data_IF_929569221650
#
_entry.id   IF_929569221650
#
_cell.length_a   1.000
_cell.length_b   1.000
_cell.length_c   1.000
_cell.angle_alpha   90.00
_cell.angle_beta   90.00
_cell.angle_gamma   90.00
#
_symmetry.space_group_name_H-M   'P 1'
#
loop_
_entity.id
_entity.type
_entity.pdbx_description
1 polymer ?
#
# COMPACT_ATOMS: atom_id res chain seq x y z
N UNK A 1 -6.46 11.60 -10.44
CA UNK A 1 -5.78 10.37 -11.27
C UNK A 1 -4.33 10.30 -11.84
N UNK A 2 -3.52 11.29 -12.10
CA UNK A 2 -2.38 10.77 -12.63
C UNK A 2 -1.31 10.67 -11.48
N UNK A 3 -1.65 11.44 -9.88
CA UNK A 3 -0.88 11.30 -8.81
C UNK A 3 -0.98 9.78 -8.66
N UNK A 4 -2.23 9.23 -8.61
CA UNK A 4 -2.30 7.69 -8.26
C UNK A 4 -1.26 6.97 -9.37
N UNK A 5 -1.31 6.89 -10.26
CA UNK A 5 -0.28 6.38 -11.45
C UNK A 5 1.23 6.81 -11.49
N UNK A 6 1.33 7.99 -10.58
CA UNK A 6 2.45 8.70 -10.62
C UNK A 6 3.61 7.68 -9.01
N UNK A 7 2.51 7.63 -7.95
CA UNK A 7 2.81 6.57 -7.00
C UNK A 7 2.41 5.37 -7.03
N UNK A 8 2.06 4.89 -7.52
CA UNK A 8 2.20 3.07 -8.24
C UNK A 8 3.46 2.97 -8.63
N UNK A 9 3.49 3.79 -9.64
CA UNK A 9 4.44 3.63 -10.85
C UNK A 9 6.50 4.32 -9.73
N UNK A 10 6.13 4.48 -8.62
CA UNK A 10 7.60 4.76 -7.83
C UNK A 10 7.07 3.57 -7.25
N UNK A 11 6.15 3.18 -5.95
CA UNK A 11 5.95 2.44 -5.52
C UNK A 11 6.61 0.58 -6.09
N UNK A 12 6.33 0.48 -7.38
CA UNK A 12 6.47 -0.38 -7.79
C UNK A 12 7.84 -0.44 -8.33
N UNK A 13 8.77 0.50 -8.14
CA UNK A 13 10.27 -0.16 -8.45
C UNK A 13 11.16 0.02 -6.81
N UNK A 14 10.09 -0.22 -5.81
CA UNK A 14 10.59 -0.66 -4.10
C UNK A 14 11.03 -2.05 -3.59
N UNK A 15 11.77 -2.41 -3.57
CA UNK A 15 11.88 -3.93 -3.26
C UNK A 15 13.10 -3.93 -2.27
N UNK A 16 12.94 -3.89 -0.83
CA UNK A 16 13.93 -3.31 0.32
C UNK A 16 13.07 -3.70 1.20
N UNK A 17 13.46 -4.54 2.36
CA UNK A 17 12.79 -5.33 3.55
C UNK A 17 12.43 -4.02 4.47
N UNK A 18 12.76 -3.05 4.43
CA UNK A 18 11.98 -1.35 5.23
C UNK A 18 10.94 -1.20 4.31
N UNK A 19 10.46 -1.49 3.32
CA UNK A 19 9.70 -1.21 2.23
C UNK A 19 8.29 -1.60 2.50
N UNK A 20 7.27 -1.09 2.49
CA UNK A 20 6.03 -2.00 2.22
C UNK A 20 5.87 -2.48 0.46
N UNK A 21 5.69 -3.68 0.29
CA UNK A 21 5.87 -4.53 -0.48
C UNK A 21 4.72 -4.33 -1.84
N UNK A 22 4.92 -3.48 -2.92
CA UNK A 22 3.92 -2.93 -3.72
C UNK A 22 3.35 -4.06 -4.70
N UNK A 23 2.16 -4.81 -4.74
CA UNK A 23 2.19 -5.88 -5.81
C UNK A 23 1.48 -5.64 -6.85
N UNK A 24 0.82 -4.10 -7.31
CA UNK A 24 0.17 -4.20 -8.34
C UNK A 24 -1.02 -2.85 -8.03
N UNK A 25 -1.26 -2.49 -9.03
CA UNK A 25 -2.87 -1.93 -8.99
C UNK A 25 -4.10 -2.97 -9.91
N UNK A 26 -4.96 -2.54 -9.01
CA UNK A 26 -6.34 -3.41 -9.61
C UNK A 26 -7.30 -2.25 -10.15
N UNK A 27 -7.24 -2.32 -12.01
CA UNK A 27 -8.51 -1.41 -12.43
C UNK A 27 -9.33 -1.76 -12.64
N UNK A 28 -10.57 -1.32 -12.20
CA UNK A 28 -12.04 -1.70 -12.05
C UNK A 28 -12.32 -2.95 -11.63
N UNK A 29 -11.90 -2.88 -9.97
CA UNK A 29 -12.50 -3.69 -9.14
C UNK A 29 -13.62 -3.68 -8.71
N UNK A 30 -14.31 -4.24 -8.25
CA UNK A 30 -15.86 -4.32 -7.61
C UNK A 30 -16.23 -2.90 -7.57
N UNK A 31 -17.37 -2.21 -8.20
CA UNK A 31 -17.72 -1.10 -8.40
C UNK A 31 -17.45 0.18 -9.09
N UNK A 32 -16.46 -0.43 -10.25
CA UNK A 32 -15.59 0.38 -11.19
C UNK A 32 -14.50 1.06 -9.91
N UNK A 33 -14.31 0.58 -9.09
CA UNK A 33 -13.01 0.47 -8.36
C UNK A 33 -11.44 0.83 -8.70
N UNK A 34 -10.57 1.71 -8.62
CA UNK A 34 -9.16 1.92 -8.29
C UNK A 34 -8.37 1.45 -7.44
N UNK A 35 -7.62 0.76 -7.08
CA UNK A 35 -7.12 0.52 -5.38
C UNK A 35 -5.62 -0.11 -6.18
N UNK A 36 -4.89 0.29 -4.89
CA UNK A 36 -3.39 -0.78 -4.74
C UNK A 36 -3.29 -1.85 -4.04
N UNK A 37 -2.70 -3.16 -4.29
CA UNK A 37 -2.55 -3.93 -3.31
C UNK A 37 -1.21 -4.10 -2.66
N UNK A 38 -0.80 -4.42 -1.68
CA UNK A 38 -0.03 -4.38 -0.74
C UNK A 38 0.12 -5.58 -0.12
N UNK A 39 1.53 -5.94 0.61
CA UNK A 39 1.51 -7.01 1.42
C UNK A 39 0.55 -6.54 2.69
N UNK A 40 0.18 -6.98 4.26
CA UNK A 40 -0.75 -7.21 4.83
C UNK A 40 0.34 -6.77 5.68
N UNK A 41 -0.11 -5.78 6.67
CA UNK A 41 0.99 -5.28 7.71
C UNK A 41 -0.25 -5.75 9.13
N UNK A 42 0.08 -7.05 9.51
CA UNK A 42 -1.03 -8.00 10.79
C UNK A 42 -0.90 -6.76 11.93
N UNK A 43 0.13 -6.43 12.28
CA UNK A 43 0.63 -5.44 13.57
C UNK A 43 -0.03 -3.57 13.11
N UNK A 44 -0.57 -3.63 11.95
CA UNK A 44 -0.93 -2.30 11.10
C UNK A 44 0.30 -0.69 11.12
N UNK A 45 -0.16 0.09 11.41
CA UNK A 45 0.63 1.50 11.31
C UNK A 45 1.69 1.47 12.48
N UNK A 46 2.24 1.95 12.47
CA UNK A 46 3.55 2.27 13.80
C UNK A 46 2.55 3.02 14.65
N UNK A 47 2.11 3.81 14.31
CA UNK A 47 1.26 4.76 15.34
C UNK A 47 0.67 4.04 15.72
N UNK A 48 -0.39 3.15 15.33
CA UNK A 48 -1.69 1.96 15.87
C UNK A 48 -0.58 1.51 17.30
N UNK A 49 0.47 0.74 16.72
CA UNK A 49 1.11 0.40 17.88
C UNK A 49 2.07 0.79 19.20
N UNK A 50 2.45 2.06 18.43
CA UNK A 50 2.88 3.13 19.87
C UNK A 50 1.56 3.53 21.13
N UNK A 51 0.55 3.39 20.29
CA UNK A 51 -0.83 3.55 20.79
C UNK A 51 -0.70 2.68 21.83
N UNK A 52 -0.95 1.34 21.79
CA UNK A 52 -1.22 0.34 22.82
C UNK A 52 -0.42 0.60 23.95
N UNK A 53 -1.80 0.89 24.87
CA UNK A 53 -0.66 0.96 26.21
C UNK A 53 -1.03 -0.72 26.48
N UNK A 54 0.00 -1.64 26.52
CA UNK A 54 -0.07 -2.68 27.40
C UNK A 54 0.55 -2.09 28.79
#
# INVERSE_FOLDING_TARGET
THDFWREAAILSKLHHPNVVAFYGVVKDGPGGTLATVTEFMVNGSLRHVLQRKD
#
